data_IF_763601750077
#
_entry.id   IF_763601750077
#
_cell.length_a   1.000
_cell.length_b   1.000
_cell.length_c   1.000
_cell.angle_alpha   90.00
_cell.angle_beta   90.00
_cell.angle_gamma   90.00
#
_symmetry.space_group_name_H-M   'P 1'
#
loop_
_entity.id
_entity.type
_entity.pdbx_description
1 polymer ?
#
# COMPACT_ATOMS: atom_id res chain seq x y z
N UNK A 1 -44.61 61.36 -11.85
CA UNK A 1 -45.47 60.00 -11.65
C UNK A 1 -44.86 59.22 -10.85
N UNK A 2 -45.35 58.61 -9.36
CA UNK A 2 -46.37 59.08 -8.35
C UNK A 2 -45.02 58.71 -6.94
N UNK A 3 -45.67 59.56 -5.97
CA UNK A 3 -46.45 59.86 -5.16
C UNK A 3 -47.24 58.07 -4.58
N UNK A 4 -46.97 57.76 -3.44
CA UNK A 4 -47.05 57.85 -1.83
C UNK A 4 -47.27 57.08 -0.84
N UNK A 5 -46.99 57.02 0.37
CA UNK A 5 -47.16 56.45 1.33
C UNK A 5 -47.00 55.08 1.80
N UNK A 6 -45.80 54.17 2.78
CA UNK A 6 -46.66 54.80 3.91
C UNK A 6 -47.31 53.72 4.86
N UNK A 7 -46.70 52.97 5.56
CA UNK A 7 -46.98 52.39 6.66
C UNK A 7 -46.26 51.47 8.03
N UNK A 8 -46.54 52.51 9.04
CA UNK A 8 -45.90 51.97 10.52
C UNK A 8 -47.22 51.40 11.21
N UNK A 9 -46.59 50.53 12.03
CA UNK A 9 -47.31 49.75 12.93
C UNK A 9 -47.10 48.19 13.22
N UNK A 10 -46.29 47.45 14.15
CA UNK A 10 -46.62 46.58 14.90
C UNK A 10 -45.68 45.87 15.88
N UNK A 11 -45.38 47.33 16.67
CA UNK A 11 -44.79 46.98 17.94
C UNK A 11 -45.34 45.61 19.22
N UNK A 12 -45.38 44.26 18.75
CA UNK A 12 -45.68 43.45 19.43
C UNK A 12 -44.89 42.86 20.72
N UNK A 13 -44.67 43.43 21.64
CA UNK A 13 -43.98 42.66 22.35
C UNK A 13 -44.29 41.07 22.71
N UNK A 14 -43.17 40.69 22.73
CA UNK A 14 -42.72 39.33 23.46
C UNK A 14 -42.63 39.27 24.87
N UNK A 15 -42.70 39.34 25.89
CA UNK A 15 -42.07 39.06 27.07
C UNK A 15 -41.76 37.43 27.24
N UNK A 16 -40.09 37.14 27.51
CA UNK A 16 -40.01 36.11 28.13
C UNK A 16 -39.38 35.13 27.35
N UNK A 17 -38.84 35.05 26.35
CA UNK A 17 -37.72 33.90 26.17
C UNK A 17 -36.34 33.91 25.96
N UNK A 18 -35.47 33.77 27.37
CA UNK A 18 -34.29 33.67 27.14
C UNK A 18 -33.91 32.69 26.71
N UNK A 19 -32.87 33.08 25.08
CA UNK A 19 -32.13 32.04 24.25
C UNK A 19 -30.90 31.12 25.33
N UNK A 20 -31.87 29.94 25.46
CA UNK A 20 -31.10 29.27 25.96
C UNK A 20 -29.74 28.43 25.01
N UNK A 21 -29.14 29.45 24.91
CA UNK A 21 -27.85 28.52 24.16
C UNK A 21 -27.18 27.34 24.74
N UNK A 22 -27.35 26.43 24.16
CA UNK A 22 -27.37 25.17 24.01
C UNK A 22 -25.40 25.28 23.49
N UNK A 23 -24.70 24.85 24.39
CA UNK A 23 -23.30 25.36 24.29
C UNK A 23 -23.10 23.84 23.95
N UNK A 24 -23.18 23.22 22.74
CA UNK A 24 -23.20 22.19 21.70
C UNK A 24 -21.68 22.18 21.99
N UNK A 25 -20.81 20.82 22.74
CA UNK A 25 -19.48 21.00 22.89
C UNK A 25 -18.80 20.39 21.57
N UNK A 26 -18.13 21.02 21.58
CA UNK A 26 -16.92 20.86 20.01
C UNK A 26 -16.87 19.47 19.95
N UNK A 27 -16.69 18.49 19.15
CA UNK A 27 -16.93 17.65 18.43
C UNK A 27 -15.51 17.33 19.00
N UNK A 28 -15.47 15.85 19.67
CA UNK A 28 -14.15 15.24 20.16
C UNK A 28 -12.94 15.72 18.98
N UNK A 29 -11.45 15.84 19.85
CA UNK A 29 -10.71 16.43 18.80
C UNK A 29 -10.40 14.67 17.63
N UNK A 30 -10.46 14.92 16.36
CA UNK A 30 -9.81 13.78 15.59
C UNK A 30 -9.02 12.51 16.32
N UNK A 31 -8.59 11.69 16.34
CA UNK A 31 -7.55 11.01 16.70
C UNK A 31 -6.87 11.32 15.80
N UNK A 32 -5.12 11.61 16.48
CA UNK A 32 -4.24 12.29 15.65
C UNK A 32 -3.92 11.51 14.44
N UNK A 33 -4.44 12.20 13.39
CA UNK A 33 -4.52 11.75 12.07
C UNK A 33 -2.84 11.85 11.80
N UNK A 34 -2.15 10.99 10.66
CA UNK A 34 -1.00 11.03 10.63
C UNK A 34 -0.90 12.40 9.29
N UNK A 35 -1.37 13.70 9.77
CA UNK A 35 -1.20 14.62 9.21
C UNK A 35 0.38 15.76 9.31
N UNK A 36 1.46 14.71 8.43
CA UNK A 36 2.75 15.37 8.83
C UNK A 36 3.02 16.17 7.18
N UNK A 37 3.75 17.54 7.53
CA UNK A 37 3.60 18.50 6.94
C UNK A 37 4.37 17.64 5.15
N UNK A 38 3.15 18.21 4.36
CA UNK A 38 3.86 18.24 3.01
C UNK A 38 4.78 18.49 2.45
N UNK A 39 5.51 17.23 2.11
CA UNK A 39 6.91 17.79 1.38
C UNK A 39 6.79 16.73 -0.05
N UNK A 40 7.61 17.33 -0.77
CA UNK A 40 7.73 16.19 -2.29
C UNK A 40 7.56 14.33 -1.69
N UNK A 41 6.51 13.83 -1.92
CA UNK A 41 6.51 11.81 -1.74
C UNK A 41 7.82 11.65 -2.30
N UNK A 42 8.47 11.03 -1.11
CA UNK A 42 9.97 9.96 -1.39
C UNK A 42 9.76 8.77 -2.20
N UNK A 43 9.86 8.30 -3.43
CA UNK A 43 10.04 6.55 -3.81
C UNK A 43 10.98 6.34 -3.66
N UNK A 44 10.86 5.13 -3.05
CA UNK A 44 12.12 4.17 -2.74
C UNK A 44 11.73 2.90 -3.50
N UNK A 45 12.07 2.03 -4.48
CA UNK A 45 11.91 0.98 -5.02
C UNK A 45 13.04 -0.26 -5.35
N UNK A 46 13.34 -0.94 -4.59
CA UNK A 46 13.49 -2.29 -4.46
C UNK A 46 13.37 -3.72 -5.76
N UNK A 47 14.30 -3.45 -5.81
CA UNK A 47 14.14 -4.35 -7.71
C UNK A 47 15.21 -5.38 -7.60
N UNK A 48 14.85 -6.46 -7.26
CA UNK A 48 15.99 -7.53 -7.34
C UNK A 48 16.82 -7.73 -8.59
N UNK A 49 17.91 -7.97 -8.79
CA UNK A 49 18.53 -8.70 -9.56
C UNK A 49 18.01 -9.65 -10.53
N UNK A 50 17.65 -9.82 -12.08
CA UNK A 50 17.35 -11.02 -12.59
C UNK A 50 18.49 -12.60 -12.10
N UNK A 51 17.81 -13.17 -11.66
CA UNK A 51 18.71 -14.75 -12.28
C UNK A 51 18.35 -15.68 -13.60
N UNK A 52 20.18 -15.42 -13.96
CA UNK A 52 19.90 -15.98 -15.21
C UNK A 52 19.49 -17.20 -15.32
N UNK A 53 18.66 -17.61 -16.56
CA UNK A 53 18.46 -18.61 -16.56
C UNK A 53 19.56 -19.89 -16.76
N UNK A 54 19.36 -20.98 -15.55
CA UNK A 54 20.21 -22.01 -15.38
C UNK A 54 20.27 -22.50 -17.01
N UNK A 55 21.77 -22.62 -17.61
CA UNK A 55 22.40 -22.92 -18.91
C UNK A 55 21.66 -24.42 -18.68
N UNK A 56 21.14 -24.83 -19.79
CA UNK A 56 20.21 -26.59 -20.21
C UNK A 56 21.21 -27.69 -19.33
N UNK A 57 20.64 -28.25 -18.60
CA UNK A 57 21.85 -29.08 -17.79
C UNK A 57 22.15 -30.51 -18.96
N UNK A 58 23.22 -30.68 -18.35
CA UNK A 58 22.65 -31.85 -17.12
C UNK A 58 24.79 -31.85 -16.73
N UNK A 59 24.55 -32.21 -15.16
CA UNK A 59 25.17 -32.91 -14.69
C UNK A 59 25.05 -33.08 -12.84
N UNK A 60 25.30 -33.94 -12.29
CA UNK A 60 25.09 -34.44 -10.65
C UNK A 60 26.14 -33.56 -10.53
N UNK A 61 26.42 -32.44 -9.54
CA UNK A 61 27.45 -31.79 -8.90
C UNK A 61 27.73 -32.85 -7.64
N UNK A 62 28.91 -33.03 -7.73
CA UNK A 62 29.10 -33.55 -6.30
C UNK A 62 28.79 -33.33 -5.02
N UNK A 63 28.46 -34.01 -4.14
CA UNK A 63 28.21 -33.79 -2.63
C UNK A 63 29.77 -33.02 -1.74
N UNK A 64 29.71 -31.77 -1.55
CA UNK A 64 30.98 -31.17 -0.32
C UNK A 64 31.05 -32.23 0.67
N UNK A 65 32.33 -32.44 0.19
CA UNK A 65 33.26 -33.39 1.82
C UNK A 65 33.21 -32.35 2.94
N UNK A 66 32.78 -33.17 3.51
CA UNK A 66 33.15 -32.56 5.46
C UNK A 66 33.37 -30.99 5.85
N UNK A 67 32.16 -30.35 5.98
CA UNK A 67 32.20 -29.17 7.04
C UNK A 67 31.04 -29.60 8.04
N UNK A 68 31.75 -29.21 9.31
CA UNK A 68 31.10 -29.36 10.52
C UNK A 68 29.21 -28.94 9.99
N UNK A 69 28.14 -29.46 10.04
CA UNK A 69 27.10 -29.11 10.54
C UNK A 69 26.78 -28.11 11.12
N UNK A 70 26.21 -27.20 11.32
CA UNK A 70 25.66 -26.35 11.84
C UNK A 70 24.72 -27.09 12.72
N UNK A 71 24.52 -27.12 14.35
CA UNK A 71 23.48 -27.76 15.03
C UNK A 71 22.26 -27.17 15.05
N UNK A 72 21.78 -27.48 13.72
CA UNK A 72 20.57 -27.04 13.01
C UNK A 72 19.71 -28.57 13.28
N UNK A 73 17.99 -28.56 13.62
CA UNK A 73 17.65 -29.79 13.04
C UNK A 73 17.70 -30.26 11.79
N UNK A 74 17.55 -31.13 11.87
CA UNK A 74 17.59 -32.37 10.25
C UNK A 74 16.10 -31.36 9.83
N UNK A 75 16.67 -31.07 8.27
CA UNK A 75 15.45 -30.08 8.05
C UNK A 75 15.23 -28.91 7.52
N UNK A 76 15.95 -28.54 8.11
CA UNK A 76 15.57 -26.81 8.87
C UNK A 76 16.04 -26.09 7.50
N UNK A 77 16.33 -26.36 6.55
CA UNK A 77 16.81 -25.57 5.34
C UNK A 77 15.00 -25.70 4.57
N UNK A 78 14.96 -27.15 4.63
CA UNK A 78 13.52 -27.66 3.63
C UNK A 78 12.43 -26.88 4.69
N UNK A 79 12.21 -26.78 5.82
CA UNK A 79 11.09 -26.42 6.46
C UNK A 79 11.50 -24.87 6.32
N UNK A 80 12.22 -24.51 6.02
CA UNK A 80 12.30 -22.79 5.86
C UNK A 80 12.27 -22.48 4.16
N UNK A 81 12.23 -22.92 3.39
CA UNK A 81 11.80 -22.93 1.82
C UNK A 81 10.67 -22.03 1.64
N UNK A 82 9.56 -22.29 2.61
CA UNK A 82 7.95 -21.25 2.09
C UNK A 82 8.68 -20.00 2.51
N UNK A 83 9.50 -19.64 3.37
CA UNK A 83 9.99 -18.21 3.89
C UNK A 83 10.15 -17.93 2.52
N UNK A 84 11.10 -18.01 1.71
CA UNK A 84 11.80 -17.76 0.43
C UNK A 84 10.93 -17.37 -0.35
N UNK A 85 10.92 -16.32 -1.32
CA UNK A 85 9.77 -15.87 -2.06
C UNK A 85 10.58 -16.60 -3.45
N UNK A 86 9.73 -16.42 -4.83
CA UNK A 86 10.56 -17.85 -5.57
C UNK A 86 11.69 -15.99 -6.43
N UNK A 87 12.42 -17.03 -7.06
CA UNK A 87 13.70 -16.12 -8.04
C UNK A 87 13.05 -15.44 -8.93
N UNK A 88 13.03 -14.20 -9.36
CA UNK A 88 12.24 -13.55 -10.92
C UNK A 88 13.17 -13.98 -11.81
N UNK A 89 12.88 -14.05 -13.26
CA UNK A 89 13.65 -14.06 -14.56
C UNK A 89 13.67 -12.13 -14.84
N UNK A 90 14.65 -11.92 -15.92
CA UNK A 90 14.74 -11.05 -16.50
C UNK A 90 13.39 -10.38 -16.53
N UNK A 91 12.84 -10.99 -17.83
CA UNK A 91 11.22 -10.57 -17.99
C UNK A 91 10.47 -10.22 -16.98
N UNK A 92 10.28 -11.11 -15.84
CA UNK A 92 9.54 -10.73 -14.83
C UNK A 92 10.02 -9.72 -14.02
N UNK A 93 11.45 -9.76 -13.99
CA UNK A 93 11.94 -8.16 -13.25
C UNK A 93 11.15 -6.96 -14.15
N UNK A 94 11.32 -7.31 -15.46
CA UNK A 94 11.21 -5.93 -16.53
C UNK A 94 9.43 -5.63 -16.13
N UNK A 95 8.56 -6.54 -16.57
CA UNK A 95 6.96 -6.54 -16.30
C UNK A 95 6.72 -5.75 -14.75
N UNK A 96 7.71 -6.13 -13.73
CA UNK A 96 7.62 -5.36 -12.09
C UNK A 96 7.97 -4.00 -12.39
N UNK A 97 9.22 -3.76 -13.41
CA UNK A 97 9.31 -2.41 -13.25
C UNK A 97 8.47 -1.52 -14.54
N UNK A 98 7.80 -2.10 -15.38
CA UNK A 98 6.62 -2.00 -16.15
C UNK A 98 5.72 -1.22 -15.51
N UNK A 99 5.31 -2.33 -14.55
CA UNK A 99 3.82 -1.89 -13.32
C UNK A 99 4.28 -1.06 -12.58
N UNK A 100 5.06 -1.05 -11.92
CA UNK A 100 6.05 0.31 -11.39
C UNK A 100 5.82 1.69 -11.91
N UNK A 101 6.14 1.40 -13.21
CA UNK A 101 5.89 2.69 -14.17
C UNK A 101 4.36 3.18 -14.29
N UNK A 102 3.52 2.45 -14.49
CA UNK A 102 1.58 2.53 -14.46
C UNK A 102 1.25 3.07 -13.22
N UNK A 103 1.22 2.10 -11.57
CA UNK A 103 1.29 2.75 -10.68
C UNK A 103 1.82 3.59 -9.73
N UNK A 104 2.56 4.09 -10.29
CA UNK A 104 3.62 5.91 -9.51
C UNK A 104 2.66 6.69 -9.88
N UNK A 105 2.13 7.52 -10.57
CA UNK A 105 1.43 8.50 -11.21
C UNK A 105 0.08 8.46 -10.65
N UNK A 106 -1.02 7.58 -10.13
CA UNK A 106 -1.98 7.33 -9.38
C UNK A 106 -1.33 7.05 -8.20
N UNK A 107 -0.55 6.77 -6.99
CA UNK A 107 -0.04 7.04 -6.17
C UNK A 107 0.73 8.03 -5.16
N UNK A 108 1.40 8.63 -6.37
CA UNK A 108 2.50 10.29 -5.77
C UNK A 108 1.66 11.41 -5.28
N UNK A 109 0.33 11.25 -5.91
CA UNK A 109 -0.85 12.35 -5.46
C UNK A 109 -1.01 12.09 -4.33
N UNK A 110 -1.81 10.73 -3.95
CA UNK A 110 -2.39 10.67 -2.62
C UNK A 110 -0.86 10.41 -1.88
N UNK A 111 -0.15 10.03 -1.37
CA UNK A 111 1.13 10.48 -1.10
C UNK A 111 1.72 11.75 -0.90
N UNK A 112 1.32 12.56 -1.59
CA UNK A 112 1.32 14.26 -1.47
C UNK A 112 0.47 14.94 -0.60
N UNK A 113 -0.39 14.02 -0.86
CA UNK A 113 -1.55 15.03 -0.12
C UNK A 113 -1.97 14.08 1.24
N UNK A 114 -1.32 13.48 1.25
CA UNK A 114 -0.96 12.62 2.58
C UNK A 114 -2.76 11.59 2.91
N UNK A 115 -3.62 11.77 1.60
CA UNK A 115 -4.55 10.80 1.78
C UNK A 115 -4.22 9.30 2.17
N UNK A 116 -3.82 8.68 3.17
CA UNK A 116 -3.32 7.38 3.53
C UNK A 116 -4.34 6.62 4.37
N UNK A 117 -5.18 6.71 3.59
CA UNK A 117 -6.50 5.53 3.80
C UNK A 117 -6.73 4.58 2.83
N UNK A 118 -6.90 3.32 2.89
CA UNK A 118 -7.16 1.98 2.14
C UNK A 118 -8.21 2.49 1.18
N UNK A 119 -9.09 3.05 1.86
CA UNK A 119 -10.33 3.39 0.19
C UNK A 119 -9.82 4.46 -0.78
N UNK A 120 -8.94 5.72 -0.85
CA UNK A 120 -8.64 6.33 -1.76
C UNK A 120 -7.16 5.15 -2.65
N UNK A 121 -6.42 4.66 -2.00
CA UNK A 121 -5.79 4.12 -2.53
C UNK A 121 -6.16 2.74 -3.34
N UNK A 122 -7.23 2.08 -2.97
CA UNK A 122 -7.78 1.20 -3.40
C UNK A 122 -8.91 1.60 -5.00
N UNK A 123 -9.44 2.30 -4.55
CA UNK A 123 -10.18 3.27 -5.81
C UNK A 123 -8.39 3.59 -7.03
N UNK A 124 -7.50 4.15 -6.58
CA UNK A 124 -6.50 4.03 -7.27
C UNK A 124 -5.82 3.22 -7.81
N UNK A 125 -5.80 1.69 -7.56
CA UNK A 125 -5.07 1.00 -7.69
C UNK A 125 -6.45 0.33 -8.24
N UNK A 126 -7.56 0.25 -8.61
CA UNK A 126 -8.97 -0.32 -8.59
C UNK A 126 -8.63 -1.39 -10.08
N UNK A 127 -7.95 -0.57 -11.54
CA UNK A 127 -7.61 -0.95 -12.81
C UNK A 127 -6.81 -2.06 -12.69
N UNK A 128 -5.67 -2.07 -11.21
CA UNK A 128 -4.73 -3.23 -11.06
C UNK A 128 -5.13 -4.44 -9.99
N UNK A 129 -6.02 -4.62 -9.60
CA UNK A 129 -6.67 -5.46 -8.73
C UNK A 129 -6.02 -5.63 -7.70
N UNK A 130 -5.82 -4.68 -6.91
CA UNK A 130 -4.70 -4.63 -5.36
C UNK A 130 -5.44 -5.30 -4.48
N UNK A 131 -4.94 -6.26 -4.04
CA UNK A 131 -5.08 -6.57 -2.69
C UNK A 131 -4.53 -4.78 -1.26
N UNK A 132 -5.34 -4.14 -0.77
CA UNK A 132 -4.95 -3.39 -0.13
C UNK A 132 -5.39 -3.55 1.75
N UNK A 133 -5.04 -2.82 2.23
CA UNK A 133 -5.12 -3.33 3.90
C UNK A 133 -4.39 -2.25 4.58
N UNK A 134 -5.65 -1.63 5.36
CA UNK A 134 -4.99 -0.50 6.42
C UNK A 134 -4.27 -0.92 7.33
N UNK A 135 -2.70 -0.94 7.52
CA UNK A 135 -2.07 -0.40 8.70
C UNK A 135 -1.85 0.25 10.22
N UNK A 136 -1.66 0.14 11.02
CA UNK A 136 -1.57 1.12 11.99
C UNK A 136 -0.73 2.31 11.76
N UNK A 137 0.25 2.59 10.81
CA UNK A 137 1.08 3.20 10.57
C UNK A 137 1.26 3.47 9.23
N UNK A 138 0.57 2.82 8.63
CA UNK A 138 0.80 2.92 6.14
C UNK A 138 -0.14 1.99 6.10
N UNK A 139 -0.12 2.37 4.52
CA UNK A 139 -1.22 1.27 3.73
C UNK A 139 -0.51 0.37 3.08
N UNK A 140 -0.78 -0.69 3.37
CA UNK A 140 -0.40 -1.94 2.55
C UNK A 140 -1.18 -2.10 0.98
N UNK A 141 -0.44 -2.42 -0.16
CA UNK A 141 -0.81 -2.92 -1.10
C UNK A 141 -0.63 -3.59 -1.87
N UNK A 142 -0.89 -4.75 -2.20
CA UNK A 142 0.07 -5.85 -3.25
C UNK A 142 -1.02 -6.27 -4.45
N UNK A 143 -0.17 -6.33 -5.39
CA UNK A 143 -0.88 -6.84 -6.97
C UNK A 143 0.54 -7.64 -7.64
N UNK A 144 -0.37 -8.42 -8.58
CA UNK A 144 -0.01 -9.32 -9.43
C UNK A 144 0.32 -8.69 -10.77
N UNK A 145 1.39 -9.29 -11.70
CA UNK A 145 1.56 -8.91 -13.22
C UNK A 145 1.83 -10.39 -13.58
N UNK A 146 1.72 -10.44 -14.91
CA UNK A 146 2.00 -11.95 -15.22
C UNK A 146 2.97 -12.03 -16.82
N UNK A 147 4.07 -12.59 -16.70
CA UNK A 147 4.31 -13.42 -17.82
C UNK A 147 4.13 -14.25 -18.42
N UNK A 148 4.86 -14.74 -19.37
CA UNK A 148 4.33 -16.07 -20.27
C UNK A 148 4.59 -17.01 -19.36
N UNK A 149 5.74 -17.00 -18.34
CA UNK A 149 6.23 -18.18 -17.33
C UNK A 149 5.92 -18.12 -15.89
N UNK A 150 6.03 -16.12 -15.37
CA UNK A 150 5.53 -16.33 -14.21
C UNK A 150 4.92 -15.24 -13.80
N UNK A 151 4.22 -15.46 -12.70
CA UNK A 151 3.83 -14.16 -11.64
C UNK A 151 4.63 -13.08 -11.57
N UNK A 152 4.98 -12.01 -11.32
CA UNK A 152 5.81 -11.14 -10.74
C UNK A 152 4.78 -10.52 -9.51
N UNK A 153 5.40 -9.98 -8.56
CA UNK A 153 4.43 -9.42 -7.22
C UNK A 153 5.14 -7.72 -7.32
N UNK A 154 3.84 -7.09 -7.39
CA UNK A 154 4.61 -5.80 -6.59
C UNK A 154 3.94 -5.77 -5.69
N UNK A 155 4.19 -5.57 -4.20
CA UNK A 155 3.86 -5.28 -2.80
C UNK A 155 4.68 -3.07 -2.65
N UNK A 156 3.41 -2.39 -1.71
CA UNK A 156 4.02 -1.43 -2.05
C UNK A 156 3.40 -1.03 -0.24
N UNK A 157 4.50 -0.64 0.24
CA UNK A 157 4.19 0.35 1.62
C UNK A 157 3.91 1.97 1.24
N UNK A 158 2.75 2.45 1.82
CA UNK A 158 2.67 4.15 1.39
C UNK A 158 2.52 4.88 2.86
N UNK A 159 3.10 5.30 3.22
CA UNK A 159 3.07 6.49 4.72
C UNK A 159 3.62 7.99 4.33
N UNK A 160 3.64 8.76 5.22
CA UNK A 160 3.08 10.42 5.08
C UNK A 160 4.59 10.33 4.58
N UNK A 161 4.50 11.09 3.09
CA UNK A 161 5.57 11.66 2.57
C UNK A 161 6.43 10.40 2.01
N UNK A 162 5.53 8.93 1.96
CA UNK A 162 6.83 7.83 1.18
C UNK A 162 6.09 7.06 0.98
N UNK A 163 6.62 6.67 -0.48
CA UNK A 163 6.43 5.31 -0.96
C UNK A 163 7.52 4.07 -1.23
N UNK A 164 6.80 2.66 -0.66
CA UNK A 164 8.14 2.02 -0.86
C UNK A 164 7.75 0.73 -2.00
N UNK A 165 8.11 0.59 -3.28
CA UNK A 165 7.88 -0.37 -4.09
C UNK A 165 8.88 -1.66 -3.88
N UNK A 166 8.56 -2.82 -3.80
CA UNK A 166 9.32 -4.04 -3.60
C UNK A 166 8.63 -4.57 -4.58
N UNK A 167 9.38 -5.48 -5.87
CA UNK A 167 9.14 -6.04 -7.04
C UNK A 167 9.82 -7.93 -6.47
N UNK A 168 9.04 -8.80 -6.63
CA UNK A 168 9.26 -9.65 -5.79
C UNK A 168 8.69 -10.97 -6.44
N UNK A 169 8.90 -12.39 -6.58
CA UNK A 169 8.56 -13.32 -6.89
C UNK A 169 7.88 -13.26 -5.36
N UNK A 170 6.27 -14.72 -6.13
CA UNK A 170 5.46 -15.32 -5.33
C UNK A 170 6.12 -15.98 -3.90
N UNK A 171 5.14 -16.18 -3.05
CA UNK A 171 5.50 -17.22 -1.92
C UNK A 171 5.36 -18.46 -2.54
N UNK A 172 6.32 -19.53 -1.81
CA UNK A 172 6.26 -20.53 -1.73
C UNK A 172 4.68 -21.26 -2.11
N UNK A 173 3.77 -20.79 -1.92
CA UNK A 173 2.10 -21.04 -2.32
C UNK A 173 1.89 -20.59 -3.56
N UNK A 174 2.47 -19.75 -4.37
CA UNK A 174 2.06 -19.46 -5.67
C UNK A 174 1.70 -17.85 -5.60
N UNK A 175 1.36 -17.49 -4.14
CA UNK A 175 0.52 -15.94 -4.22
C UNK A 175 1.69 -14.40 -3.85
N UNK A 176 1.21 -13.57 -3.94
CA UNK A 176 2.13 -12.55 -3.69
C UNK A 176 1.86 -11.96 -2.00
N UNK A 177 1.02 -12.35 -1.73
CA UNK A 177 0.80 -12.36 -0.11
C UNK A 177 0.66 -13.60 0.67
N UNK A 178 1.17 -13.66 1.78
CA UNK A 178 1.36 -14.21 2.46
C UNK A 178 0.13 -14.72 3.46
N UNK A 179 -0.06 -16.35 3.37
CA UNK A 179 -1.56 -16.85 3.75
C UNK A 179 -1.47 -16.36 5.81
N UNK A 180 -2.22 -16.32 6.50
CA UNK A 180 -2.61 -15.84 7.29
C UNK A 180 -2.14 -17.60 8.46
N UNK A 181 -2.43 -18.40 7.33
CA UNK A 181 -1.56 -19.59 8.21
C UNK A 181 -0.69 -20.36 7.39
N UNK A 182 0.09 -21.31 8.22
CA UNK A 182 1.07 -22.13 8.21
C UNK A 182 1.13 -23.96 8.67
#
# INVERSE_FOLDING_TARGET
MGKVLGALVGLVLCAACAPTVEVVPPPPPDPPGLTVAAGPCQVEEQIPEPVAAPPADPSPRSAPTGGAAPDVAPHNAENNAWKQRRSLSADAVQAGRDLITRVLPVLEPLCASGDLSAGPVRKALSEHRAYVEQRPTLVFFSMETRTVQRVTCLNGDMSAGKIRLFVQGTTGEGTCVEPVSH
#
